data_IF_704291392654
#
_entry.id   IF_704291392654
#
_cell.length_a   1.000
_cell.length_b   1.000
_cell.length_c   1.000
_cell.angle_alpha   90.00
_cell.angle_beta   90.00
_cell.angle_gamma   90.00
#
_symmetry.space_group_name_H-M   'P 1'
#
loop_
_entity.id
_entity.type
_entity.pdbx_description
1 polymer ?
#
# COMPACT_ATOMS: atom_id res chain seq x y z
N UNK A 1 12.82 47.77 -28.10
CA UNK A 1 12.93 47.10 -26.76
C UNK A 1 14.86 47.83 -27.05
N UNK A 2 15.54 47.29 -25.62
CA UNK A 2 17.05 46.97 -25.59
C UNK A 2 16.89 45.36 -25.57
N UNK A 3 17.61 44.70 -26.57
CA UNK A 3 18.63 43.66 -26.70
C UNK A 3 18.00 42.44 -24.99
N UNK A 4 18.72 43.38 -23.84
CA UNK A 4 18.63 43.03 -22.65
C UNK A 4 17.14 42.54 -22.24
N UNK A 5 16.28 43.68 -22.46
CA UNK A 5 14.72 43.23 -22.01
C UNK A 5 14.17 42.39 -22.53
N UNK A 6 14.69 41.96 -24.12
CA UNK A 6 13.83 40.79 -24.50
C UNK A 6 14.78 39.37 -24.13
N UNK A 7 15.82 39.52 -23.74
CA UNK A 7 16.20 38.34 -23.14
C UNK A 7 15.57 38.12 -21.83
N UNK A 8 15.74 38.69 -20.72
CA UNK A 8 14.42 38.68 -19.89
C UNK A 8 13.34 38.16 -19.78
N UNK A 9 12.24 38.75 -20.57
CA UNK A 9 11.38 38.34 -21.21
C UNK A 9 11.40 36.91 -21.66
N UNK A 10 12.19 36.81 -22.31
CA UNK A 10 12.10 34.90 -22.62
C UNK A 10 12.54 34.38 -21.70
N UNK A 11 13.55 34.83 -20.84
CA UNK A 11 14.04 33.86 -20.25
C UNK A 11 12.78 33.58 -18.65
N UNK A 12 12.00 34.74 -18.77
CA UNK A 12 11.01 34.79 -17.64
C UNK A 12 9.71 33.87 -18.04
N UNK A 13 9.48 34.01 -19.55
CA UNK A 13 8.21 33.05 -20.32
C UNK A 13 8.60 31.73 -19.87
N UNK A 14 10.07 31.21 -20.51
CA UNK A 14 10.63 30.25 -20.49
C UNK A 14 10.30 29.64 -18.72
N UNK A 15 10.77 29.87 -17.77
CA UNK A 15 10.48 29.93 -16.95
C UNK A 15 9.53 29.90 -15.77
N UNK A 16 8.56 30.37 -16.37
CA UNK A 16 6.86 30.24 -16.28
C UNK A 16 6.25 29.29 -16.79
N UNK A 17 7.05 29.02 -17.53
CA UNK A 17 6.40 27.75 -18.73
C UNK A 17 6.73 26.55 -18.03
N UNK A 18 8.03 26.70 -17.53
CA UNK A 18 8.93 25.27 -16.80
C UNK A 18 8.31 25.21 -15.81
N UNK A 19 7.45 25.83 -14.67
CA UNK A 19 7.14 26.33 -13.53
C UNK A 19 5.01 25.50 -13.50
N UNK A 20 4.72 25.86 -14.57
CA UNK A 20 3.70 25.83 -15.03
C UNK A 20 3.49 24.41 -15.68
N UNK A 21 4.18 23.06 -15.69
CA UNK A 21 4.14 22.01 -16.09
C UNK A 21 3.25 21.42 -15.03
N UNK A 22 2.65 20.15 -15.97
CA UNK A 22 2.06 19.33 -15.37
C UNK A 22 2.72 18.54 -14.36
N UNK A 23 2.03 18.33 -13.03
CA UNK A 23 2.59 17.48 -11.77
C UNK A 23 2.11 16.35 -11.64
N UNK A 24 2.65 15.48 -11.15
CA UNK A 24 2.18 14.26 -10.54
C UNK A 24 1.13 14.26 -8.95
N UNK A 25 -0.57 14.59 -9.28
CA UNK A 25 -0.82 14.48 -8.29
C UNK A 25 -2.13 13.52 -8.12
N UNK A 26 -2.42 13.04 -6.79
CA UNK A 26 -3.31 12.28 -6.62
C UNK A 26 -3.95 13.08 -5.30
N UNK A 27 -5.58 12.88 -5.79
CA UNK A 27 -6.79 12.31 -5.35
C UNK A 27 -7.38 11.78 -4.53
N UNK A 28 -7.25 11.53 -3.13
CA UNK A 28 -8.00 10.58 -2.20
C UNK A 28 -8.99 10.50 -1.84
N UNK A 29 -9.94 10.78 -3.82
CA UNK A 29 -11.45 10.84 -3.41
C UNK A 29 -11.88 9.09 -3.55
N UNK A 30 -13.32 9.01 -3.29
CA UNK A 30 -13.71 7.60 -3.10
C UNK A 30 -15.46 7.32 -3.23
N UNK A 31 -15.44 6.24 -4.07
CA UNK A 31 -16.95 5.85 -3.93
C UNK A 31 -17.24 4.49 -3.19
N UNK A 32 -18.62 5.01 -2.31
CA UNK A 32 -18.97 3.71 -2.00
C UNK A 32 -19.25 2.42 -2.05
N UNK A 33 -18.82 1.53 -1.56
CA UNK A 33 -19.18 -0.14 -2.38
C UNK A 33 -20.33 -0.52 -1.62
N UNK A 34 -21.42 -1.49 -2.58
CA UNK A 34 -21.78 -2.29 -1.84
C UNK A 34 -21.82 -3.59 -2.34
N UNK A 35 -21.33 -4.34 -1.23
CA UNK A 35 -20.84 -5.87 -0.92
C UNK A 35 -22.22 -6.35 -0.57
N UNK A 36 -22.61 -7.70 -1.77
CA UNK A 36 -23.34 -8.33 -1.66
C UNK A 36 -23.87 -9.26 -0.53
N UNK A 37 -24.46 -10.29 -0.12
CA UNK A 37 -24.67 -11.08 1.04
C UNK A 37 -23.86 -12.08 0.52
N UNK A 38 -23.56 -12.59 -0.85
CA UNK A 38 -23.33 -13.94 -1.25
C UNK A 38 -21.64 -13.13 -2.21
N UNK A 39 -20.66 -13.32 -0.99
CA UNK A 39 -19.63 -11.74 -1.18
C UNK A 39 -18.58 -13.00 -2.17
N UNK A 40 -18.34 -14.03 -1.83
CA UNK A 40 -18.08 -15.01 -2.79
C UNK A 40 -17.94 -15.35 -4.40
N UNK A 41 -19.05 -15.38 -4.07
CA UNK A 41 -19.82 -15.35 -5.64
C UNK A 41 -19.25 -13.97 -6.56
N UNK A 42 -19.63 -13.05 -5.64
CA UNK A 42 -20.12 -11.29 -6.41
C UNK A 42 -18.08 -11.50 -6.74
N UNK A 43 -16.93 -11.43 -5.83
CA UNK A 43 -15.44 -11.80 -5.47
C UNK A 43 -15.28 -12.32 -6.92
N UNK A 44 -15.72 -13.98 -7.12
CA UNK A 44 -15.01 -14.46 -8.23
C UNK A 44 -15.86 -13.93 -9.47
N UNK A 45 -16.98 -13.65 -9.42
CA UNK A 45 -17.60 -13.14 -10.84
C UNK A 45 -16.55 -11.44 -11.30
N UNK A 46 -16.36 -10.30 -10.59
CA UNK A 46 -15.50 -9.55 -10.66
C UNK A 46 -14.09 -10.10 -11.42
N UNK A 47 -13.31 -10.93 -10.64
CA UNK A 47 -12.11 -11.74 -10.78
C UNK A 47 -12.21 -11.58 -12.90
N UNK A 48 -13.30 -12.73 -12.45
CA UNK A 48 -13.40 -13.42 -14.02
C UNK A 48 -13.65 -12.16 -15.24
N UNK A 49 -14.34 -11.48 -14.77
CA UNK A 49 -14.63 -10.41 -15.82
C UNK A 49 -13.65 -9.26 -15.52
N UNK A 50 -12.33 -9.31 -15.15
CA UNK A 50 -11.94 -8.72 -15.08
C UNK A 50 -10.76 -8.90 -15.98
N UNK A 51 -10.45 -10.22 -15.88
CA UNK A 51 -9.48 -11.39 -16.61
C UNK A 51 -7.89 -11.24 -16.50
N UNK A 52 -7.28 -12.22 -16.97
CA UNK A 52 -6.15 -12.02 -16.82
C UNK A 52 -4.97 -11.90 -15.42
N UNK A 53 -6.21 -12.26 -14.33
CA UNK A 53 -5.54 -12.44 -13.09
C UNK A 53 -4.64 -13.85 -13.02
N UNK A 54 -3.48 -13.58 -12.44
CA UNK A 54 -2.45 -14.37 -11.80
C UNK A 54 -3.18 -15.64 -11.12
N UNK A 55 -2.87 -16.85 -11.27
CA UNK A 55 -3.31 -17.82 -10.37
C UNK A 55 -2.74 -17.31 -8.94
N UNK A 56 -3.27 -17.47 -7.50
CA UNK A 56 -3.33 -17.32 -6.24
C UNK A 56 -2.75 -15.72 -6.13
N UNK A 57 -2.75 -15.03 -7.04
CA UNK A 57 -2.97 -13.52 -6.87
C UNK A 57 -4.59 -12.38 -6.91
N UNK A 58 -5.26 -13.76 -7.19
CA UNK A 58 -6.81 -13.27 -6.76
C UNK A 58 -7.37 -12.44 -5.66
N UNK A 59 -8.40 -11.56 -5.49
CA UNK A 59 -9.00 -11.78 -4.51
C UNK A 59 -9.67 -12.44 -3.61
N UNK A 60 -9.42 -12.89 -2.24
CA UNK A 60 -10.45 -13.84 -1.64
C UNK A 60 -10.43 -13.49 -0.10
N UNK A 61 -11.51 -14.84 0.31
CA UNK A 61 -11.96 -14.62 1.71
C UNK A 61 -11.11 -16.08 1.95
N UNK A 62 -10.58 -16.13 3.11
CA UNK A 62 -9.96 -16.98 3.88
C UNK A 62 -10.86 -16.91 5.12
N UNK A 63 -12.20 -17.70 5.04
CA UNK A 63 -13.18 -18.16 6.12
C UNK A 63 -12.45 -19.04 7.64
N UNK A 64 -12.74 -18.08 8.81
CA UNK A 64 -11.84 -18.98 9.91
C UNK A 64 -12.46 -20.03 10.27
N UNK A 65 -14.03 -20.55 9.88
CA UNK A 65 -14.86 -21.83 9.72
C UNK A 65 -15.88 -22.01 8.81
N UNK A 66 -16.86 -21.57 8.76
CA UNK A 66 -17.70 -21.90 7.90
C UNK A 66 -17.91 -20.82 6.86
N UNK A 67 -17.90 -21.26 5.43
CA UNK A 67 -17.99 -20.43 4.17
C UNK A 67 -19.23 -19.64 4.72
N UNK A 68 -19.34 -17.90 4.23
CA UNK A 68 -20.15 -17.30 4.89
C UNK A 68 -20.78 -16.88 5.97
N UNK A 69 -19.96 -17.54 6.98
CA UNK A 69 -20.14 -17.35 8.23
C UNK A 69 -19.25 -15.77 8.68
N UNK A 70 -19.37 -14.69 9.34
CA UNK A 70 -19.28 -14.16 10.11
C UNK A 70 -18.66 -14.49 11.41
N UNK A 71 -17.70 -13.55 11.74
CA UNK A 71 -16.95 -13.81 12.74
C UNK A 71 -17.11 -12.22 13.75
N UNK A 72 -16.75 -12.17 14.69
CA UNK A 72 -16.19 -10.99 15.73
C UNK A 72 -15.72 -9.94 15.18
N UNK A 73 -14.66 -10.40 14.69
CA UNK A 73 -13.17 -9.55 13.45
C UNK A 73 -13.25 -10.59 12.49
N UNK A 74 -12.69 -9.38 11.79
CA UNK A 74 -12.29 -9.78 10.07
C UNK A 74 -10.86 -9.22 9.97
N UNK A 75 -10.21 -9.64 9.27
CA UNK A 75 -8.47 -9.33 9.02
C UNK A 75 -8.50 -8.75 7.59
N UNK A 76 -8.39 -7.75 7.21
CA UNK A 76 -8.01 -7.27 5.90
C UNK A 76 -6.46 -7.12 5.58
N UNK A 77 -6.19 -7.80 4.78
CA UNK A 77 -4.50 -7.65 4.09
C UNK A 77 -4.59 -6.69 2.51
N UNK A 78 -3.88 -5.42 2.55
CA UNK A 78 -3.75 -4.66 1.70
C UNK A 78 -2.13 -4.58 1.31
N UNK A 79 -2.04 -5.16 0.13
CA UNK A 79 -0.37 -5.34 -0.41
C UNK A 79 0.70 -4.40 -0.56
N UNK A 80 1.94 -4.69 -0.68
CA UNK A 80 2.87 -3.32 -1.78
C UNK A 80 2.34 -3.07 -2.81
N UNK A 81 2.97 -2.13 -3.43
CA UNK A 81 3.07 -1.85 -4.43
C UNK A 81 4.20 -2.77 -5.39
N UNK A 82 3.86 -3.25 -6.46
CA UNK A 82 4.01 -4.03 -7.91
C UNK A 82 4.15 -5.62 -7.58
N UNK A 83 3.21 -5.54 -5.95
CA UNK A 83 3.19 -7.14 -5.22
C UNK A 83 1.89 -8.16 -5.77
N UNK A 84 1.44 -8.60 -4.00
CA UNK A 84 0.23 -9.64 -4.15
C UNK A 84 0.14 -9.66 -2.96
N UNK A 85 -1.28 -10.45 -2.82
CA UNK A 85 -1.58 -11.08 -1.30
C UNK A 85 -0.29 -12.37 -1.12
N UNK A 86 0.82 -12.69 -2.11
CA UNK A 86 0.91 -13.54 -1.93
C UNK A 86 2.76 -13.27 -1.35
N UNK A 87 3.12 -11.50 -0.55
CA UNK A 87 4.01 -11.19 -0.25
C UNK A 87 4.14 -11.64 1.07
N UNK A 88 3.06 -11.25 1.72
CA UNK A 88 3.36 -11.27 3.23
C UNK A 88 3.18 -12.49 3.83
N UNK A 89 2.18 -13.33 2.84
CA UNK A 89 2.23 -15.27 3.55
C UNK A 89 2.71 -15.92 3.75
N UNK A 90 2.96 -16.61 5.23
CA UNK A 90 1.20 -16.31 5.89
C UNK A 90 1.04 -15.60 7.17
N UNK A 91 1.90 -14.50 7.44
CA UNK A 91 1.88 -13.65 7.97
C UNK A 91 0.18 -13.22 8.48
N UNK A 92 -0.71 -12.62 7.37
CA UNK A 92 -2.00 -12.63 7.57
C UNK A 92 -2.74 -13.31 8.36
N UNK A 93 -2.50 -14.62 7.28
CA UNK A 93 -2.97 -15.70 8.14
C UNK A 93 -2.51 -16.68 9.46
N UNK A 94 -1.71 -16.66 9.78
CA UNK A 94 -1.16 -16.56 11.30
C UNK A 94 -1.80 -15.29 12.07
N UNK A 95 -2.46 -14.26 11.59
CA UNK A 95 -2.76 -13.12 12.66
C UNK A 95 -4.31 -13.55 12.85
N UNK A 96 -4.85 -13.94 11.78
CA UNK A 96 -6.20 -14.07 11.38
C UNK A 96 -6.52 -15.54 12.24
N UNK A 97 -5.86 -16.33 12.50
CA UNK A 97 -6.62 -17.61 12.62
C UNK A 97 -6.40 -17.17 14.16
N UNK A 98 -5.34 -16.77 14.77
CA UNK A 98 -5.04 -16.65 16.21
C UNK A 98 -6.35 -15.66 16.54
N UNK A 99 -6.41 -14.95 15.84
CA UNK A 99 -7.69 -14.59 16.13
C UNK A 99 -9.16 -14.48 16.45
N UNK A 100 -9.48 -16.28 15.62
CA UNK A 100 -10.81 -16.58 14.89
C UNK A 100 -11.20 -16.01 13.80
N UNK A 101 -10.69 -15.26 13.26
CA UNK A 101 -11.33 -14.10 12.63
C UNK A 101 -11.25 -14.87 10.88
N UNK A 102 -12.45 -14.24 10.37
CA UNK A 102 -12.20 -13.95 8.63
C UNK A 102 -11.27 -13.51 8.32
N UNK A 103 -10.37 -13.49 6.88
CA UNK A 103 -9.32 -12.98 6.63
C UNK A 103 -9.39 -12.56 4.96
N UNK A 104 -9.67 -11.49 4.42
CA UNK A 104 -9.58 -11.06 2.91
C UNK A 104 -8.31 -10.79 2.55
N UNK A 105 -8.10 -11.16 1.88
CA UNK A 105 -6.79 -10.87 0.87
C UNK A 105 -7.49 -9.92 -0.16
N UNK A 106 -7.06 -8.31 -0.20
CA UNK A 106 -7.22 -7.99 -1.50
C UNK A 106 -6.36 -7.78 -2.50
N UNK A 107 -6.69 -7.53 -3.76
CA UNK A 107 -5.89 -7.23 -4.73
C UNK A 107 -5.82 -5.57 -5.38
N UNK A 108 -4.92 -4.77 -5.01
CA UNK A 108 -5.35 -3.30 -5.83
C UNK A 108 -5.12 -3.65 -7.49
N UNK A 109 -5.84 -2.81 -7.68
CA UNK A 109 -5.95 -2.21 -9.02
C UNK A 109 -4.86 -2.36 -9.86
N UNK A 110 -4.94 -2.46 -11.17
CA UNK A 110 -3.41 -3.36 -11.98
C UNK A 110 -2.99 -4.26 -11.07
N UNK A 111 -2.99 -4.89 -9.89
CA UNK A 111 -2.05 -5.71 -9.37
C UNK A 111 -2.21 -6.95 -9.93
N UNK A 112 -1.22 -7.94 -9.74
CA UNK A 112 -1.65 -9.71 -9.81
C UNK A 112 -1.78 -9.79 -11.19
N UNK A 113 -1.86 -9.00 -12.16
CA UNK A 113 -1.98 -9.17 -13.40
C UNK A 113 -1.09 -8.85 -14.69
N UNK A 114 -0.56 -8.58 -15.70
CA UNK A 114 0.37 -8.37 -16.23
C UNK A 114 1.37 -6.93 -15.72
N UNK A 115 2.51 -6.79 -16.78
CA UNK A 115 3.02 -5.28 -16.26
C UNK A 115 2.49 -4.07 -16.97
N UNK A 116 1.74 -4.41 -18.07
CA UNK A 116 0.70 -3.28 -18.65
C UNK A 116 -0.50 -2.99 -17.50
N UNK A 117 -1.48 -4.11 -17.62
CA UNK A 117 -2.18 -3.75 -16.25
C UNK A 117 -1.89 -3.04 -14.97
N UNK A 118 -0.83 -3.40 -14.80
CA UNK A 118 0.38 -2.50 -13.61
C UNK A 118 0.27 -1.22 -13.77
N UNK A 119 1.21 -0.94 -14.54
CA UNK A 119 1.51 0.15 -15.36
C UNK A 119 0.61 1.19 -15.88
N UNK A 120 -0.92 0.48 -16.63
CA UNK A 120 -2.10 1.40 -16.43
C UNK A 120 -2.63 2.05 -15.14
N UNK A 121 -2.36 1.35 -13.86
CA UNK A 121 -2.88 1.68 -12.86
C UNK A 121 -3.13 2.80 -12.12
N UNK A 122 -3.90 3.24 -11.16
CA UNK A 122 -4.00 4.73 -10.68
C UNK A 122 -3.61 4.45 -9.52
N UNK A 123 -3.57 5.76 -8.92
CA UNK A 123 -3.41 5.78 -7.11
C UNK A 123 -4.34 5.83 -6.65
N UNK A 124 -5.65 6.54 -7.66
CA UNK A 124 -6.65 6.82 -6.83
C UNK A 124 -7.76 5.52 -6.88
N UNK A 125 -7.19 4.24 -8.06
CA UNK A 125 -8.01 3.41 -8.28
C UNK A 125 -7.61 1.92 -6.78
N UNK A 126 -5.64 2.52 -6.33
CA UNK A 126 -5.46 1.36 -5.39
C UNK A 126 -6.17 1.97 -4.07
N UNK A 127 -6.64 3.54 -3.73
CA UNK A 127 -7.26 3.95 -2.88
C UNK A 127 -9.15 3.04 -3.22
N UNK A 128 -9.31 3.27 -4.05
CA UNK A 128 -10.84 2.66 -4.47
C UNK A 128 -10.65 1.40 -3.80
N UNK A 129 -9.76 0.55 -4.11
CA UNK A 129 -9.57 -0.72 -4.04
C UNK A 129 -9.48 -1.21 -2.59
N UNK A 130 -8.96 -0.21 -1.96
CA UNK A 130 -8.65 -0.36 -0.58
C UNK A 130 -10.02 -0.19 0.07
N UNK A 131 -11.15 0.68 -0.20
CA UNK A 131 -12.59 1.75 0.09
C UNK A 131 -13.45 0.04 0.08
N UNK A 132 -13.43 -0.88 -1.51
CA UNK A 132 -13.49 -2.12 -1.30
C UNK A 132 -13.26 -3.36 -0.21
N UNK A 133 -11.94 -3.29 -0.42
CA UNK A 133 -11.53 -4.34 0.63
C UNK A 133 -12.17 -3.52 2.68
N UNK A 134 -11.97 -2.69 2.84
CA UNK A 134 -12.88 -2.35 3.72
C UNK A 134 -14.18 -2.59 4.07
N UNK A 135 -14.96 -3.02 2.45
CA UNK A 135 -16.74 -2.80 2.64
C UNK A 135 -16.51 -4.38 2.74
N UNK A 136 -15.55 -5.33 2.02
CA UNK A 136 -15.77 -6.79 1.79
C UNK A 136 -15.38 -6.87 3.71
N UNK A 137 -14.39 -6.52 4.18
CA UNK A 137 -13.99 -6.78 5.65
C UNK A 137 -15.11 -6.61 6.51
N UNK A 138 -15.89 -5.74 6.22
CA UNK A 138 -17.08 -5.29 6.89
C UNK A 138 -18.20 -6.15 6.35
N UNK A 139 -18.54 -6.37 5.41
CA UNK A 139 -19.24 -7.94 5.65
C UNK A 139 -19.33 -9.05 5.97
N UNK A 140 -17.98 -9.55 6.48
CA UNK A 140 -17.68 -10.73 6.55
C UNK A 140 -17.05 -10.93 8.35
N UNK A 141 -17.40 -9.35 9.07
CA UNK A 141 -17.07 -9.59 10.41
C UNK A 141 -17.12 -8.35 10.94
N UNK A 142 -17.68 -7.80 12.26
CA UNK A 142 -18.41 -6.97 12.75
C UNK A 142 -17.53 -5.90 13.54
N UNK A 143 -15.86 -6.22 13.73
CA UNK A 143 -14.94 -5.20 13.48
C UNK A 143 -13.56 -5.92 13.02
N UNK A 144 -12.90 -4.82 12.58
CA UNK A 144 -11.61 -4.94 11.39
C UNK A 144 -10.31 -4.93 11.97
N UNK A 145 -9.41 -5.60 11.82
CA UNK A 145 -7.64 -5.16 11.90
C UNK A 145 -7.12 -5.21 10.17
N UNK A 146 -6.75 -4.20 10.16
CA UNK A 146 -6.46 -3.63 8.72
C UNK A 146 -4.89 -3.88 9.07
N UNK A 147 -4.40 -5.24 8.38
CA UNK A 147 -3.00 -5.05 7.65
C UNK A 147 -2.23 -4.43 6.74
N UNK A 148 -1.40 -3.52 6.39
CA UNK A 148 -0.57 -2.54 5.67
C UNK A 148 0.73 -2.79 5.79
N UNK A 149 0.96 -3.74 3.96
CA UNK A 149 3.00 -3.19 3.67
C UNK A 149 2.99 -2.28 2.64
N UNK A 150 3.67 -1.76 3.39
CA UNK A 150 4.25 -0.93 2.44
C UNK A 150 2.96 0.16 1.44
N UNK A 151 2.96 0.29 0.12
CA UNK A 151 1.69 1.32 -0.31
C UNK A 151 0.58 0.91 0.34
N UNK A 152 -0.11 -0.56 0.87
CA UNK A 152 -0.39 -1.06 1.46
C UNK A 152 -0.63 -0.31 3.01
N UNK A 153 -0.08 0.06 3.58
CA UNK A 153 -0.07 0.66 5.10
C UNK A 153 -0.10 2.14 4.97
N UNK A 154 0.53 2.74 3.52
CA UNK A 154 0.36 4.01 3.09
C UNK A 154 -1.27 4.37 2.98
N UNK A 155 -1.86 3.24 2.05
CA UNK A 155 -3.29 3.43 1.91
C UNK A 155 -4.37 3.35 3.55
N UNK A 156 -4.28 2.13 4.29
CA UNK A 156 -4.22 2.27 5.36
C UNK A 156 -4.71 3.37 6.25
N UNK A 157 -2.91 4.13 6.32
CA UNK A 157 -2.91 5.22 6.69
C UNK A 157 -3.94 6.40 6.38
N UNK A 158 -4.31 6.51 5.30
CA UNK A 158 -5.06 7.33 4.58
C UNK A 158 -6.46 7.02 4.58
N UNK A 159 -7.33 5.93 4.57
CA UNK A 159 -8.45 5.39 5.07
C UNK A 159 -8.63 5.26 6.60
N UNK A 160 -8.04 5.70 7.54
CA UNK A 160 -7.91 5.44 9.06
C UNK A 160 -8.53 6.68 9.42
N UNK A 161 -8.07 7.96 8.52
CA UNK A 161 -8.49 9.49 8.43
C UNK A 161 -9.92 9.55 7.74
N UNK A 162 -10.38 8.76 7.08
CA UNK A 162 -11.70 9.38 6.87
C UNK A 162 -12.32 8.50 7.96
N UNK A 163 -13.88 8.77 8.74
CA UNK A 163 -14.61 8.34 10.22
C UNK A 163 -15.40 7.00 9.32
N UNK A 164 -16.14 7.54 8.24
CA UNK A 164 -17.21 6.45 7.25
C UNK A 164 -16.22 5.01 7.06
N UNK A 165 -14.86 5.08 6.71
CA UNK A 165 -14.22 3.67 6.43
C UNK A 165 -13.73 3.23 7.62
N UNK A 166 -13.07 4.00 8.86
CA UNK A 166 -12.56 3.56 10.08
C UNK A 166 -13.07 3.67 11.26
N UNK A 167 -14.65 3.49 11.39
CA UNK A 167 -15.63 3.08 12.59
C UNK A 167 -15.41 2.34 12.93
N UNK A 168 -15.46 0.95 12.42
CA UNK A 168 -15.30 -0.59 12.78
C UNK A 168 -13.57 -1.17 12.85
N UNK A 169 -12.71 0.02 12.63
CA UNK A 169 -11.36 -0.88 12.68
C UNK A 169 -11.23 -0.84 14.48
N UNK A 170 -10.69 -2.00 15.01
CA UNK A 170 -9.84 -2.05 16.26
C UNK A 170 -9.04 -1.99 16.36
N UNK A 171 -7.74 -2.05 15.01
CA UNK A 171 -6.54 -1.70 15.21
C UNK A 171 -6.44 -1.53 13.45
N UNK A 172 -4.94 -0.97 13.05
CA UNK A 172 -4.25 -1.24 11.73
C UNK A 172 -2.66 -1.44 12.25
N UNK A 173 -2.30 -2.37 11.56
CA UNK A 173 -0.61 -2.68 11.70
C UNK A 173 -0.03 -1.97 10.34
N UNK A 174 0.76 -1.54 10.65
CA UNK A 174 1.78 -0.90 9.17
C UNK A 174 3.10 -1.80 9.37
N UNK A 175 3.40 -2.46 8.23
CA UNK A 175 4.52 -3.27 7.97
C UNK A 175 5.28 -2.11 6.98
N UNK A 176 6.79 -1.68 7.49
CA UNK A 176 7.56 -0.75 6.37
C UNK A 176 6.54 0.02 5.51
N UNK A 177 5.97 1.20 6.34
CA UNK A 177 5.04 1.68 5.83
C UNK A 177 5.70 2.94 4.67
N UNK A 178 5.36 3.07 3.24
CA UNK A 178 5.82 3.97 1.92
C UNK A 178 5.33 5.16 2.64
N UNK A 179 5.58 6.13 3.36
CA UNK A 179 5.86 7.64 3.35
C UNK A 179 6.18 8.57 2.81
N UNK A 180 7.47 7.89 2.74
CA UNK A 180 8.62 8.66 1.67
C UNK A 180 9.43 7.72 1.02
N UNK A 181 9.90 7.70 -0.42
CA UNK A 181 10.66 6.79 -1.09
C UNK A 181 12.38 7.05 -0.24
N UNK A 182 12.94 5.93 -0.42
CA UNK A 182 14.04 6.63 0.24
C UNK A 182 15.00 7.23 -0.87
N UNK A 183 14.83 6.54 -2.10
CA UNK A 183 15.61 7.97 -3.17
C UNK A 183 14.98 9.09 -3.05
N UNK A 184 15.95 9.99 -3.25
CA UNK A 184 15.48 11.43 -2.84
C UNK A 184 15.30 11.43 -4.03
N UNK A 185 16.06 11.07 -5.12
CA UNK A 185 16.02 11.23 -6.56
C UNK A 185 14.05 11.59 -6.80
N UNK A 186 13.33 10.61 -6.19
CA UNK A 186 12.19 10.30 -6.11
C UNK A 186 10.72 11.47 -6.53
N UNK A 187 11.58 12.46 -5.49
CA UNK A 187 11.25 14.15 -5.05
C UNK A 187 11.43 14.57 -6.74
N UNK A 188 11.69 14.46 -7.67
CA UNK A 188 11.80 14.94 -8.90
C UNK A 188 10.72 14.45 -9.89
N UNK A 189 9.95 13.34 -9.33
CA UNK A 189 8.96 13.06 -10.35
C UNK A 189 7.52 14.20 -9.86
N UNK A 190 7.53 14.89 -8.76
CA UNK A 190 6.20 15.57 -8.05
C UNK A 190 6.72 16.66 -8.94
N UNK A 191 8.12 16.74 -9.68
CA UNK A 191 8.16 18.60 -10.27
C UNK A 191 7.17 18.63 -11.19
N UNK A 192 7.02 19.86 -11.94
CA UNK A 192 6.61 20.62 -12.92
C UNK A 192 7.58 19.45 -14.11
N UNK A 193 6.77 18.79 -15.13
CA UNK A 193 7.40 17.79 -16.22
C UNK A 193 8.01 16.53 -15.78
N UNK A 194 7.69 16.14 -14.26
CA UNK A 194 8.14 15.11 -14.00
C UNK A 194 7.98 13.62 -14.83
N UNK A 195 6.87 13.47 -15.20
CA UNK A 195 7.10 12.60 -15.83
C UNK A 195 7.87 12.55 -17.70
N UNK A 196 8.35 13.47 -17.81
CA UNK A 196 9.64 13.55 -18.75
C UNK A 196 10.74 13.62 -18.06
N UNK A 197 10.80 13.94 -17.34
CA UNK A 197 12.45 13.61 -16.60
C UNK A 197 12.31 11.97 -16.05
N UNK A 198 11.37 11.30 -15.97
CA UNK A 198 10.88 9.48 -15.76
C UNK A 198 11.76 9.21 -16.75
N UNK A 199 10.51 9.70 -18.18
CA UNK A 199 11.37 9.20 -19.22
C UNK A 199 12.61 9.15 -19.98
N UNK A 200 12.69 10.33 -19.64
CA UNK A 200 14.40 10.52 -19.53
C UNK A 200 15.60 9.97 -18.46
N UNK A 201 15.28 9.48 -17.33
CA UNK A 201 15.98 9.17 -16.66
C UNK A 201 15.93 7.89 -16.68
N UNK A 202 14.59 6.70 -16.47
CA UNK A 202 14.75 5.91 -16.45
C UNK A 202 14.16 5.54 -17.75
N UNK A 203 13.36 5.65 -18.94
CA UNK A 203 12.98 5.29 -20.10
C UNK A 203 11.43 4.91 -19.74
N UNK A 204 11.20 3.70 -20.97
CA UNK A 204 9.85 3.51 -20.48
C UNK A 204 9.01 2.27 -19.87
N UNK A 205 10.03 1.57 -19.36
CA UNK A 205 9.98 0.67 -18.80
C UNK A 205 11.08 0.74 -17.43
N UNK A 206 10.35 0.14 -16.12
CA UNK A 206 11.22 -0.16 -14.66
C UNK A 206 11.64 -1.46 -15.09
N UNK A 207 12.12 -2.63 -14.33
CA UNK A 207 12.30 -3.68 -14.08
C UNK A 207 13.64 -3.85 -12.83
N UNK A 208 13.16 -4.82 -12.04
CA UNK A 208 13.75 -5.32 -10.78
C UNK A 208 13.88 -6.65 -10.63
N UNK A 209 15.03 -6.88 -10.00
CA UNK A 209 15.85 -8.08 -9.88
C UNK A 209 14.98 -9.08 -8.81
N UNK A 210 14.25 -10.55 -8.65
CA UNK A 210 14.10 -10.65 -7.22
C UNK A 210 15.40 -11.66 -6.85
N UNK A 211 15.44 -11.29 -5.41
CA UNK A 211 16.09 -11.83 -4.68
C UNK A 211 16.11 -13.21 -5.00
N UNK A 212 15.04 -14.13 -4.91
CA UNK A 212 14.60 -16.07 -5.54
C UNK A 212 13.57 -16.08 -5.92
N UNK A 213 13.14 -16.90 -6.18
CA UNK A 213 12.27 -17.42 -6.96
C UNK A 213 11.04 -17.67 -5.88
N UNK A 214 10.89 -17.43 -5.01
CA UNK A 214 9.60 -17.44 -4.29
C UNK A 214 9.39 -15.46 -4.52
N UNK A 215 10.52 -14.85 -4.16
CA UNK A 215 10.47 -13.51 -4.37
C UNK A 215 9.69 -13.19 -6.24
N UNK A 216 10.26 -13.78 -6.73
CA UNK A 216 9.80 -13.60 -8.45
C UNK A 216 8.51 -13.58 -9.03
N UNK A 217 7.55 -14.77 -7.86
CA UNK A 217 6.10 -15.06 -7.84
C UNK A 217 5.69 -13.86 -7.06
N UNK A 218 5.61 -13.07 -6.07
CA UNK A 218 5.17 -11.76 -5.68
C UNK A 218 3.93 -11.03 -6.31
N UNK A 219 4.81 -10.30 -7.20
CA UNK A 219 3.96 -9.55 -8.39
C UNK A 219 5.27 -8.80 -9.77
N UNK A 220 4.59 -7.86 -10.16
CA UNK A 220 5.17 -7.41 -11.11
C UNK A 220 7.05 -7.40 -10.84
N UNK A 221 7.81 -7.75 -11.79
CA UNK A 221 9.47 -7.20 -11.78
C UNK A 221 9.43 -6.55 -13.03
N UNK A 222 8.33 -6.59 -14.12
CA UNK A 222 8.87 -5.43 -15.40
C UNK A 222 7.76 -5.05 -15.49
N UNK A 223 7.71 -3.61 -15.83
CA UNK A 223 5.94 -2.71 -15.94
C UNK A 223 6.82 -1.19 -16.57
N UNK A 224 5.37 -0.72 -17.03
CA UNK A 224 5.76 0.73 -17.69
C UNK A 224 6.26 1.82 -16.79
N UNK A 225 7.43 2.67 -16.79
CA UNK A 225 7.72 3.25 -15.51
C UNK A 225 6.89 4.59 -15.11
N UNK A 226 5.53 5.12 -15.79
CA UNK A 226 4.86 5.82 -15.40
C UNK A 226 3.78 5.67 -14.14
N UNK A 227 3.66 4.15 -13.89
CA UNK A 227 3.62 4.18 -12.76
C UNK A 227 3.88 4.14 -11.51
N UNK A 228 5.58 4.54 -11.42
CA UNK A 228 6.45 5.33 -10.50
C UNK A 228 5.43 6.61 -10.28
N UNK A 229 5.14 7.33 -10.96
CA UNK A 229 4.62 8.87 -10.62
C UNK A 229 3.57 8.33 -9.83
N UNK A 230 2.79 7.58 -10.22
CA UNK A 230 1.43 6.97 -9.19
C UNK A 230 1.48 6.88 -7.74
N UNK A 231 2.59 5.74 -7.59
CA UNK A 231 3.46 5.60 -5.97
C UNK A 231 4.25 6.42 -5.46
N UNK A 232 4.56 8.08 -6.18
CA UNK A 232 5.32 8.90 -5.70
C UNK A 232 4.34 10.13 -5.58
N UNK A 233 3.39 10.25 -6.14
CA UNK A 233 1.77 11.34 -6.14
C UNK A 233 1.27 10.53 -4.83
N UNK A 234 0.99 9.32 -4.51
CA UNK A 234 0.35 8.55 -3.55
C UNK A 234 0.93 8.98 -1.88
N UNK A 235 1.98 8.96 -2.03
CA UNK A 235 3.31 9.12 -0.85
C UNK A 235 3.27 10.71 -0.41
N UNK A 236 3.20 11.17 -1.59
CA UNK A 236 3.21 13.14 -1.12
C UNK A 236 1.87 13.41 -0.77
N UNK A 237 0.91 13.05 -1.33
CA UNK A 237 -0.61 13.50 -0.86
C UNK A 237 -0.93 12.79 0.79
N UNK A 238 -0.28 11.47 0.65
CA UNK A 238 -0.56 11.03 2.16
C UNK A 238 0.54 11.45 3.16
N UNK A 239 1.30 11.55 3.05
CA UNK A 239 2.86 12.10 4.77
C UNK A 239 1.74 13.83 4.15
N UNK A 240 1.36 14.53 3.94
CA UNK A 240 0.55 15.62 4.02
C UNK A 240 -0.53 15.89 5.16
N UNK A 241 -1.19 14.38 5.17
CA UNK A 241 -2.55 14.00 5.87
C UNK A 241 -1.97 14.44 7.58
N UNK A 242 -2.96 14.72 8.39
CA UNK A 242 -2.68 14.79 9.59
C UNK A 242 -2.87 13.87 10.59
N UNK A 243 -1.55 13.69 10.53
CA UNK A 243 -1.39 12.03 11.50
C UNK A 243 -1.70 12.02 12.77
N UNK A 244 -2.01 12.98 13.69
CA UNK A 244 -2.50 13.50 14.51
C UNK A 244 -3.66 12.93 15.23
N UNK A 245 -4.71 12.77 13.81
CA UNK A 245 -6.05 13.07 14.00
C UNK A 245 -6.22 11.81 14.22
N UNK A 246 -5.33 10.41 13.56
CA UNK A 246 -5.91 8.95 13.69
C UNK A 246 -6.10 8.63 14.93
N UNK A 247 -7.67 8.01 15.05
CA UNK A 247 -7.82 7.50 16.16
C UNK A 247 -7.63 6.33 16.36
N UNK A 248 -7.71 5.59 15.35
CA UNK A 248 -7.63 3.98 15.46
C UNK A 248 -6.10 3.62 15.83
N UNK A 249 -6.18 2.44 17.12
CA UNK A 249 -4.61 2.38 17.70
C UNK A 249 -3.94 1.58 16.51
N UNK A 250 -2.49 1.71 16.25
CA UNK A 250 -1.92 1.50 15.39
C UNK A 250 -0.49 0.58 15.73
N UNK A 251 -0.25 -0.18 14.98
CA UNK A 251 0.92 -0.93 15.69
C UNK A 251 1.96 -1.05 14.44
N UNK A 252 3.52 -0.73 14.67
CA UNK A 252 4.13 -0.44 13.49
C UNK A 252 5.34 -1.55 13.49
N UNK A 253 5.55 -2.03 12.19
CA UNK A 253 6.71 -2.68 11.91
C UNK A 253 7.89 -2.29 11.38
N UNK A 254 9.10 -1.99 10.66
CA UNK A 254 10.06 -1.28 10.67
C UNK A 254 11.24 -1.45 10.31
N UNK A 255 12.44 -1.37 10.24
CA UNK A 255 13.59 -1.49 10.03
C UNK A 255 14.16 0.05 9.32
N UNK A 256 15.38 0.02 10.40
CA UNK A 256 16.06 1.69 10.22
C UNK A 256 17.16 1.52 8.98
N UNK A 257 17.16 -0.01 8.81
CA UNK A 257 17.93 -0.39 7.62
C UNK A 257 16.95 -0.14 5.92
N UNK A 258 16.08 -0.13 6.19
CA UNK A 258 15.20 0.17 4.98
C UNK A 258 15.66 0.83 4.14
N UNK A 259 16.31 0.13 2.65
CA UNK A 259 16.82 0.83 1.53
C UNK A 259 15.51 1.21 0.50
N UNK A 260 14.01 0.53 0.60
CA UNK A 260 13.03 1.18 -0.50
C UNK A 260 12.49 2.73 0.30
N UNK A 261 12.37 2.43 1.34
CA UNK A 261 11.03 3.48 2.06
C UNK A 261 12.71 4.46 3.41
N UNK A 262 11.72 5.20 3.69
CA UNK A 262 12.49 6.52 4.72
C UNK A 262 12.05 6.56 6.02
N UNK A 263 12.87 5.48 6.79
CA UNK A 263 12.47 4.66 7.92
C UNK A 263 12.37 6.13 8.73
N UNK A 264 13.25 7.57 8.50
CA UNK A 264 13.25 8.48 9.51
C UNK A 264 11.63 9.28 9.20
N UNK A 265 11.17 9.45 7.98
CA UNK A 265 10.19 9.69 7.47
C UNK A 265 8.58 8.95 8.37
N UNK A 266 9.07 7.65 8.41
CA UNK A 266 7.95 6.64 8.95
C UNK A 266 7.73 6.81 10.63
N UNK A 267 9.17 7.19 11.28
CA UNK A 267 9.41 7.41 12.72
C UNK A 267 8.71 9.01 13.02
N UNK A 268 8.59 10.02 12.39
CA UNK A 268 8.08 11.08 12.40
C UNK A 268 6.88 10.90 12.16
N UNK A 269 6.24 11.04 11.44
CA UNK A 269 4.55 11.06 10.53
C UNK A 269 3.73 9.87 12.16
N UNK A 270 4.84 8.45 12.36
CA UNK A 270 3.91 7.75 13.11
C UNK A 270 4.15 8.50 14.93
N UNK A 271 5.14 8.82 14.96
CA UNK A 271 5.21 9.88 16.14
C UNK A 271 4.24 10.95 16.55
N UNK A 272 3.57 11.54 15.49
CA UNK A 272 2.27 12.15 15.54
C UNK A 272 0.72 11.72 15.87
N UNK A 273 0.94 10.01 15.53
CA UNK A 273 0.07 9.63 16.31
C UNK A 273 -0.72 9.86 17.88
N UNK A 274 -1.61 9.72 18.21
CA UNK A 274 -1.83 10.25 19.43
C UNK A 274 -2.63 9.16 19.92
N UNK A 275 -3.50 7.91 18.64
CA UNK A 275 -4.01 6.91 19.48
C UNK A 275 -2.81 5.86 20.18
N UNK A 276 -3.55 4.55 20.98
CA UNK A 276 -2.46 3.75 20.83
C UNK A 276 -2.06 3.28 20.24
N UNK A 277 -0.48 3.07 20.52
CA UNK A 277 0.59 3.11 19.49
C UNK A 277 1.68 1.85 20.13
N UNK A 278 2.01 1.06 19.16
CA UNK A 278 3.08 0.11 19.75
C UNK A 278 4.01 -0.22 18.57
N UNK A 279 5.40 -0.92 18.86
CA UNK A 279 6.05 -0.73 17.88
C UNK A 279 7.24 -1.51 17.76
N UNK A 280 7.45 -2.37 16.33
CA UNK A 280 9.07 -3.34 16.46
C UNK A 280 9.49 -3.02 15.51
N UNK A 281 10.98 -2.82 16.11
CA UNK A 281 12.36 -2.68 15.11
C UNK A 281 12.68 -3.71 14.83
N UNK A 282 12.39 -4.01 13.40
CA UNK A 282 13.22 -5.54 13.09
C UNK A 282 14.60 -5.09 12.37
N UNK A 283 15.43 -6.30 12.98
CA UNK A 283 17.20 -5.95 13.28
C UNK A 283 17.56 -7.03 11.90
N UNK A 284 16.77 -7.74 11.22
CA UNK A 284 16.66 -8.96 10.86
C UNK A 284 15.82 -9.42 9.56
N UNK A 285 16.15 -9.71 8.61
CA UNK A 285 14.90 -9.91 7.39
C UNK A 285 15.68 -11.08 6.39
N UNK A 286 15.20 -11.70 5.68
CA UNK A 286 16.17 -12.37 4.45
C UNK A 286 16.08 -11.36 3.32
N UNK A 287 15.16 -10.34 3.39
CA UNK A 287 14.97 -9.49 2.44
C UNK A 287 16.38 -8.61 2.42
N UNK A 288 17.33 -8.14 1.52
CA UNK A 288 18.23 -7.39 1.32
C UNK A 288 18.02 -6.29 1.35
N UNK A 289 16.90 -5.71 0.85
CA UNK A 289 16.45 -4.23 1.48
C UNK A 289 15.90 -4.28 2.46
N UNK A 290 15.73 -4.64 3.18
CA UNK A 290 15.37 -4.72 5.10
C UNK A 290 13.71 -4.14 4.97
N UNK A 291 13.11 -4.70 3.98
CA UNK A 291 11.84 -3.82 3.64
C UNK A 291 10.90 -4.37 3.73
N UNK A 292 10.40 -6.14 3.04
CA UNK A 292 9.24 -6.88 3.45
C UNK A 292 9.84 -7.85 4.73
N UNK A 293 8.97 -7.19 5.83
CA UNK A 293 9.59 -8.29 7.08
C UNK A 293 9.30 -9.48 7.66
N UNK A 294 8.25 -10.07 6.95
CA UNK A 294 7.51 -10.49 7.18
C UNK A 294 7.51 -11.66 5.97
N UNK A 295 6.35 -12.74 5.61
CA UNK A 295 6.11 -13.60 4.86
C UNK A 295 7.48 -14.63 4.08
N UNK A 296 6.97 -15.85 3.60
CA UNK A 296 7.62 -16.95 3.13
C UNK A 296 9.23 -16.80 1.96
N UNK A 297 9.06 -15.50 1.43
CA UNK A 297 9.55 -15.00 0.67
C UNK A 297 10.52 -14.40 1.06
N UNK A 298 10.70 -13.34 2.05
CA UNK A 298 11.69 -12.09 1.83
C UNK A 298 11.65 -12.42 4.01
N UNK A 299 10.76 -12.78 4.37
CA UNK A 299 10.79 -12.70 6.44
C UNK A 299 10.57 -13.36 7.13
N UNK A 300 10.91 -15.07 6.49
CA UNK A 300 10.18 -16.34 7.23
C UNK A 300 10.72 -16.55 8.60
N UNK A 301 11.64 -15.89 8.83
CA UNK A 301 11.93 -16.01 10.64
C UNK A 301 11.21 -15.39 11.38
N UNK A 302 10.88 -13.87 10.68
CA UNK A 302 10.24 -13.34 11.75
C UNK A 302 8.54 -13.19 11.72
N UNK A 303 7.92 -14.08 10.62
CA UNK A 303 6.50 -13.94 10.30
C UNK A 303 5.33 -14.36 11.54
N UNK A 304 6.29 -15.58 12.39
CA UNK A 304 5.42 -16.43 13.51
C UNK A 304 5.63 -15.70 14.76
N UNK A 305 6.70 -15.36 14.85
CA UNK A 305 6.86 -14.16 15.85
C UNK A 305 6.65 -12.82 16.05
N UNK A 306 6.59 -12.11 14.87
CA UNK A 306 5.73 -10.60 14.25
C UNK A 306 4.35 -11.15 14.62
N UNK A 307 3.55 -12.22 13.74
CA UNK A 307 2.60 -12.56 14.17
C UNK A 307 1.27 -12.46 15.16
N UNK A 308 2.41 -13.36 16.49
CA UNK A 308 2.41 -13.72 17.73
C UNK A 308 2.48 -12.22 18.61
N UNK A 309 3.64 -11.26 18.06
CA UNK A 309 3.22 -9.89 19.04
C UNK A 309 2.16 -9.58 18.64
N UNK A 310 2.12 -9.48 17.14
CA UNK A 310 0.88 -8.55 16.91
C UNK A 310 -0.64 -8.99 17.54
N UNK A 311 -0.83 -10.11 17.75
CA UNK A 311 -2.15 -10.97 18.61
C UNK A 311 -1.72 -10.32 19.71
N UNK A 312 -0.66 -10.60 20.61
CA UNK A 312 -0.66 -9.71 22.40
C UNK A 312 -0.89 -8.48 22.52
N UNK A 313 -0.41 -7.89 21.50
CA UNK A 313 -1.32 -6.46 21.24
C UNK A 313 -2.36 -5.87 21.04
N UNK A 314 -2.61 -6.75 19.84
CA UNK A 314 -4.18 -6.46 19.52
C UNK A 314 -4.99 -7.01 21.13
N UNK A 315 -4.58 -7.64 22.02
CA UNK A 315 -5.43 -8.72 23.06
C UNK A 315 -5.46 -7.74 23.90
N UNK A 316 -4.64 -6.27 23.89
CA UNK A 316 -4.43 -5.36 25.51
C UNK A 316 -5.87 -4.49 25.61
N UNK A 317 -6.76 -4.89 23.93
CA UNK A 317 -7.67 -3.87 24.38
C UNK A 317 -8.82 -4.28 23.36
#
# INVERSE_FOLDING_TARGET
>A
MSRTRTVLLIFVALLLLILAGPRAETALVWTDVAVPAEVDAWLATKEVELGNVEPGKEKGIVWADSVGVRTPLSVVYLHGFSASRVEAAPYPDSVAAALGANLFYTRLAGHGRDGDAFGASTAEEWYQSTVEAIRVAEAIGDSIVVIGLSTGATLAAAASLEPELSRRWKAQIWISPNFTIHDPRSEMLLWPWGHVLLRLIQGETYAWEPQNERHARIGNTEYPSRVLLEVSSLTDAVRELPFGDISVPTFLMYSKDDTVVDAGATERLYGDITAPKDSVLVRRALDRNMHVLVGDALGPENTLPLARRTTDWLNTF
#
